data_IF_292612944369
#
_entry.id   IF_292612944369
#
_cell.length_a   1.000
_cell.length_b   1.000
_cell.length_c   1.000
_cell.angle_alpha   90.00
_cell.angle_beta   90.00
_cell.angle_gamma   90.00
#
_symmetry.space_group_name_H-M   'P 1'
#
loop_
_entity.id
_entity.type
_entity.pdbx_description
1 polymer ?
#
# COMPACT_ATOMS: atom_id res chain seq x y z
N UNK A 1 -25.89 -3.04 -1.35
CA UNK A 1 -25.06 -4.30 -0.22
C UNK A 1 -23.38 -4.77 -0.22
N UNK A 2 -23.55 -5.89 -1.18
CA UNK A 2 -22.62 -6.53 -0.91
C UNK A 2 -21.22 -6.10 -2.13
N UNK A 3 -21.71 -5.10 -3.07
CA UNK A 3 -20.47 -4.47 -3.71
C UNK A 3 -19.82 -3.52 -2.87
N UNK A 4 -21.03 -2.56 -2.31
CA UNK A 4 -20.31 -1.62 -1.15
C UNK A 4 -19.72 -2.24 -0.16
N UNK A 5 -19.64 -3.38 0.43
CA UNK A 5 -19.01 -4.07 1.76
C UNK A 5 -17.74 -4.49 0.51
N UNK A 6 -17.50 -5.21 -0.62
CA UNK A 6 -16.43 -5.62 -1.20
C UNK A 6 -15.62 -4.49 -1.28
N UNK A 7 -16.10 -3.67 -1.96
CA UNK A 7 -15.39 -1.95 -1.99
C UNK A 7 -14.92 -1.32 -0.66
N UNK A 8 -15.40 -1.19 0.24
CA UNK A 8 -14.90 -0.75 1.70
C UNK A 8 -13.50 -2.19 2.09
N UNK A 9 -13.81 -3.37 1.93
CA UNK A 9 -12.80 -4.12 2.26
C UNK A 9 -11.86 -4.44 1.68
N UNK A 10 -12.19 -3.69 -0.11
CA UNK A 10 -10.67 -3.29 -0.38
C UNK A 10 -9.57 -2.10 -0.72
N UNK A 11 -10.69 -1.07 -0.46
CA UNK A 11 -9.39 0.39 0.70
C UNK A 11 -9.15 -0.35 2.30
N UNK A 12 -9.80 -1.16 2.58
CA UNK A 12 -8.93 -1.60 3.70
C UNK A 12 -7.67 -2.04 3.81
N UNK A 13 -7.65 -2.49 2.26
CA UNK A 13 -6.09 -3.86 2.00
C UNK A 13 -5.34 -2.62 1.54
N UNK A 14 -5.92 -2.05 0.90
CA UNK A 14 -4.89 -0.67 0.16
C UNK A 14 -4.55 0.59 1.29
N UNK A 15 -5.25 0.28 2.27
CA UNK A 15 -4.62 1.19 3.42
C UNK A 15 -3.66 0.60 3.82
N UNK A 16 -3.60 -0.66 4.25
CA UNK A 16 -2.86 -1.76 5.04
C UNK A 16 -1.54 -1.60 4.31
N UNK A 17 -1.66 -1.80 3.01
CA UNK A 17 -0.36 -2.22 2.04
C UNK A 17 0.31 -0.89 2.43
N UNK A 18 -0.20 0.77 1.84
CA UNK A 18 0.02 1.61 2.12
C UNK A 18 1.01 1.56 3.88
N UNK A 19 0.19 1.05 4.71
CA UNK A 19 1.00 1.42 5.81
C UNK A 19 2.41 0.07 5.84
N UNK A 20 1.88 -0.83 5.37
CA UNK A 20 3.14 -1.63 5.51
C UNK A 20 4.63 -1.50 4.67
N UNK A 21 4.41 -0.71 3.49
CA UNK A 21 5.19 0.25 2.86
C UNK A 21 6.16 1.16 3.64
N UNK A 22 5.42 1.96 4.20
CA UNK A 22 5.43 3.15 5.28
C UNK A 22 6.61 2.55 6.43
N UNK A 23 6.22 0.95 6.96
CA UNK A 23 7.01 0.48 7.86
C UNK A 23 8.12 -0.54 7.49
N UNK A 24 8.01 -0.96 6.23
CA UNK A 24 9.30 -1.02 5.65
C UNK A 24 10.30 -0.15 5.15
N UNK A 25 10.08 1.02 4.86
CA UNK A 25 10.97 2.03 4.58
C UNK A 25 11.57 2.33 5.59
N UNK A 26 10.61 2.40 6.98
CA UNK A 26 11.26 2.80 7.93
C UNK A 26 12.77 2.23 9.08
N UNK A 27 11.76 1.06 8.43
CA UNK A 27 12.88 -0.43 9.04
C UNK A 27 14.37 -0.11 8.04
N UNK A 28 13.89 -0.33 6.48
CA UNK A 28 15.40 -0.21 5.84
C UNK A 28 15.83 0.87 6.10
N UNK A 29 15.42 1.96 6.30
CA UNK A 29 16.67 3.32 6.73
C UNK A 29 17.58 3.01 8.18
N UNK A 30 16.35 2.59 9.15
CA UNK A 30 16.78 1.98 10.48
C UNK A 30 18.15 1.02 10.63
N UNK A 31 17.88 -0.21 9.51
CA UNK A 31 18.70 -0.97 9.76
C UNK A 31 19.79 -1.16 8.39
N UNK A 32 19.34 -0.67 7.98
CA UNK A 32 20.42 -0.64 6.57
C UNK A 32 21.81 0.62 6.21
N UNK A 33 22.61 0.13 6.78
CA UNK A 33 23.77 1.28 6.79
C UNK A 33 24.40 1.83 5.43
N UNK A 34 23.96 1.44 4.27
CA UNK A 34 24.55 1.08 3.02
C UNK A 34 23.03 0.97 2.09
N UNK A 35 22.23 1.87 1.88
CA UNK A 35 21.02 2.16 1.58
C UNK A 35 21.12 2.50 0.03
N UNK A 36 20.79 0.93 -1.06
CA UNK A 36 20.76 1.30 -2.28
C UNK A 36 19.27 1.88 -2.53
N UNK A 37 19.26 2.51 -3.55
CA UNK A 37 18.00 3.00 -4.23
C UNK A 37 16.92 1.66 -4.66
N UNK A 38 17.70 0.82 -5.12
CA UNK A 38 16.98 -0.55 -5.63
C UNK A 38 15.69 -1.01 -4.37
N UNK A 39 16.68 -0.68 -3.28
CA UNK A 39 15.90 -1.38 -1.93
C UNK A 39 14.94 -0.97 -1.26
N UNK A 40 14.81 0.44 -1.91
CA UNK A 40 13.20 0.76 -1.95
C UNK A 40 12.19 0.60 -2.89
N UNK A 41 12.54 -0.29 -4.42
CA UNK A 41 11.84 -0.83 -5.55
C UNK A 41 10.85 -1.20 -4.44
N UNK A 42 10.56 -2.34 -3.85
CA UNK A 42 9.79 -3.04 -3.50
C UNK A 42 8.38 -1.97 -2.10
N UNK A 43 9.18 -1.27 -1.53
CA UNK A 43 8.36 -0.09 -0.77
C UNK A 43 7.34 0.59 -1.92
N UNK A 44 8.39 1.15 -2.98
CA UNK A 44 7.37 2.11 -4.13
C UNK A 44 6.20 1.23 -5.28
N UNK A 45 6.29 -0.32 -5.38
CA UNK A 45 5.36 -1.14 -5.83
C UNK A 45 4.34 -1.03 -4.64
N UNK A 46 4.95 -1.61 -3.53
CA UNK A 46 3.61 -1.75 -2.36
C UNK A 46 2.42 -0.42 -2.29
N UNK A 47 2.74 0.39 -2.39
CA UNK A 47 2.46 2.10 -2.23
C UNK A 47 1.62 2.16 -3.68
N UNK A 48 2.17 2.34 -4.84
CA UNK A 48 1.66 1.91 -6.22
C UNK A 48 0.38 1.63 -5.87
N UNK A 49 0.49 0.32 -5.55
CA UNK A 49 -0.26 -1.03 -5.63
C UNK A 49 -1.55 -1.05 -4.18
N UNK A 50 -1.22 -0.02 -3.13
CA UNK A 50 -2.69 0.31 -2.36
C UNK A 50 -3.14 1.60 -2.80
N UNK A 51 -2.42 2.36 -4.00
CA UNK A 51 -2.78 3.35 -4.21
C UNK A 51 -4.12 2.82 -5.19
N UNK A 52 -3.86 1.62 -5.85
CA UNK A 52 -4.74 1.50 -7.13
C UNK A 52 -5.78 0.77 -6.40
N UNK A 53 -5.84 -0.03 -5.00
CA UNK A 53 -6.63 -0.66 -4.48
C UNK A 53 -7.49 0.61 -4.11
N UNK A 54 -6.88 2.01 -3.34
CA UNK A 54 -7.95 2.59 -3.05
C UNK A 54 -8.74 3.61 -4.23
N UNK A 55 -8.34 3.93 -5.14
CA UNK A 55 -8.94 3.70 -6.16
C UNK A 55 -10.21 3.00 -6.37
N UNK A 56 -9.58 1.58 -6.50
CA UNK A 56 -10.58 0.63 -7.41
C UNK A 56 -11.64 0.42 -6.45
N UNK A 57 -11.60 0.53 -4.96
CA UNK A 57 -12.62 0.38 -3.86
C UNK A 57 -13.73 1.51 -3.99
N UNK A 58 -13.04 2.89 -4.10
CA UNK A 58 -13.97 3.79 -4.22
C UNK A 58 -14.79 3.74 -5.16
N UNK A 59 -14.53 3.23 -6.55
CA UNK A 59 -15.46 2.98 -7.52
C UNK A 59 -16.07 1.67 -7.25
N UNK A 60 -16.30 1.11 -6.48
CA UNK A 60 -16.76 0.17 -6.24
C UNK A 60 -17.76 0.38 -5.23
N UNK A 61 -17.61 1.31 -4.57
CA UNK A 61 -18.87 1.99 -3.53
C UNK A 61 -20.07 3.12 -4.15
N UNK A 62 -19.77 3.14 -5.49
CA UNK A 62 -20.41 4.19 -6.38
C UNK A 62 -21.84 3.06 -6.87
#
# INVERSE_FOLDING_TARGET
MTTEIFGICIILIGILQIYTGRKMYFNIKKNVKNTQSYMFMGVYVSLIIGIVFLVWGAFLIK
#
